data_IF_847034864273
#
_entry.id   IF_847034864273
#
_cell.length_a   1.000
_cell.length_b   1.000
_cell.length_c   1.000
_cell.angle_alpha   90.00
_cell.angle_beta   90.00
_cell.angle_gamma   90.00
#
_symmetry.space_group_name_H-M   'P 1'
#
loop_
_entity.id
_entity.type
_entity.pdbx_description
1 polymer ?
#
# COMPACT_ATOMS: atom_id res chain seq x y z
N UNK A 1 -72.00 2.70 25.45
CA UNK A 1 -72.61 1.07 25.22
C UNK A 1 -71.85 -0.30 26.51
N UNK A 2 -71.35 0.39 27.53
CA UNK A 2 -70.29 -0.50 28.49
C UNK A 2 -70.72 -0.57 29.86
N UNK A 3 -71.82 -1.13 29.90
CA UNK A 3 -72.04 -1.99 31.47
C UNK A 3 -71.95 -3.70 31.66
N UNK A 4 -72.12 -4.06 30.49
CA UNK A 4 -72.07 -5.58 30.45
C UNK A 4 -70.40 -6.44 30.48
N UNK A 5 -69.63 -5.48 29.67
CA UNK A 5 -68.33 -6.79 29.71
C UNK A 5 -67.47 -6.20 31.29
N UNK A 6 -68.43 -5.10 32.20
CA UNK A 6 -67.13 -5.25 33.55
C UNK A 6 -68.09 -6.17 34.55
N UNK A 7 -69.37 -6.87 34.32
CA UNK A 7 -69.53 -7.93 34.93
C UNK A 7 -69.14 -9.11 35.55
N UNK A 8 -68.56 -9.36 34.07
CA UNK A 8 -67.76 -10.84 33.97
C UNK A 8 -66.41 -11.04 34.10
N UNK A 9 -65.62 -9.87 34.43
CA UNK A 9 -64.27 -9.66 34.81
C UNK A 9 -64.05 -9.41 36.93
N UNK A 10 -65.47 -9.74 37.23
CA UNK A 10 -65.23 -9.72 38.86
C UNK A 10 -65.26 -11.06 39.33
N UNK A 11 -65.56 -12.23 38.37
CA UNK A 11 -65.60 -13.60 38.72
C UNK A 11 -64.41 -13.91 39.09
N UNK A 12 -63.48 -13.42 39.25
CA UNK A 12 -62.00 -13.97 39.01
C UNK A 12 -61.02 -13.19 40.23
N UNK A 13 -61.65 -12.45 41.04
CA UNK A 13 -60.88 -11.63 42.16
C UNK A 13 -60.89 -12.81 43.29
N UNK A 14 -60.23 -12.67 44.23
CA UNK A 14 -59.75 -13.15 45.43
C UNK A 14 -61.30 -12.64 46.42
N UNK A 15 -61.91 -13.50 46.84
CA UNK A 15 -62.73 -13.04 47.70
C UNK A 15 -62.19 -13.50 49.59
N UNK A 16 -62.51 -12.41 49.97
CA UNK A 16 -61.67 -11.94 51.12
C UNK A 16 -63.12 -11.98 52.25
N UNK A 17 -63.35 -12.66 53.24
CA UNK A 17 -64.15 -12.75 54.50
C UNK A 17 -63.66 -11.87 55.56
N UNK A 18 -64.37 -10.77 56.23
CA UNK A 18 -63.89 -9.80 56.81
C UNK A 18 -64.70 -10.42 57.85
N UNK A 19 -64.34 -10.57 59.34
CA UNK A 19 -64.59 -10.79 60.57
C UNK A 19 -65.21 -9.88 61.37
N UNK A 20 -66.43 -10.00 62.32
CA UNK A 20 -67.13 -8.71 63.14
C UNK A 20 -66.10 -8.15 63.62
N UNK A 21 -65.69 -8.53 63.89
CA UNK A 21 -63.81 -7.68 64.80
C UNK A 21 -63.34 -6.32 64.26
N UNK A 22 -63.23 -7.17 62.93
CA UNK A 22 -62.62 -6.09 61.76
C UNK A 22 -63.45 -5.36 61.19
N UNK A 23 -65.09 -5.49 61.07
CA UNK A 23 -65.78 -4.31 60.29
C UNK A 23 -65.84 -2.95 60.56
N UNK A 24 -65.36 -2.66 61.71
CA UNK A 24 -64.89 -1.52 61.98
C UNK A 24 -64.00 -0.77 61.04
N UNK A 25 -62.86 -1.35 60.76
CA UNK A 25 -61.78 -0.59 60.04
C UNK A 25 -62.13 -1.06 58.60
N UNK A 26 -62.95 -2.13 57.93
CA UNK A 26 -62.80 -2.56 56.91
C UNK A 26 -63.71 -1.73 56.11
N UNK A 27 -64.81 -1.37 57.13
CA UNK A 27 -66.29 -0.48 56.38
C UNK A 27 -66.06 0.73 56.23
N UNK A 28 -64.96 1.77 56.86
CA UNK A 28 -64.06 2.60 57.05
C UNK A 28 -63.27 2.72 55.65
N UNK A 29 -62.65 1.91 55.37
CA UNK A 29 -61.58 1.65 54.55
C UNK A 29 -62.20 2.01 53.35
N UNK A 30 -63.05 1.17 52.95
CA UNK A 30 -63.92 0.57 51.80
C UNK A 30 -64.96 2.08 51.47
N UNK A 31 -65.21 2.67 52.55
CA UNK A 31 -65.67 4.10 52.11
C UNK A 31 -64.78 5.37 51.61
N UNK A 32 -63.81 4.80 52.62
CA UNK A 32 -62.56 5.86 51.83
C UNK A 32 -62.32 5.88 50.17
N UNK A 33 -62.28 4.37 50.26
CA UNK A 33 -61.84 4.26 49.04
C UNK A 33 -62.73 4.67 47.43
N UNK A 34 -63.66 4.38 48.09
CA UNK A 34 -64.94 4.99 47.08
C UNK A 34 -65.14 5.86 47.38
N UNK A 35 -65.24 6.79 47.92
CA UNK A 35 -64.96 8.34 48.29
C UNK A 35 -64.04 8.93 47.31
N UNK A 36 -62.43 8.09 47.06
CA UNK A 36 -61.50 9.05 46.42
C UNK A 36 -61.98 8.34 45.17
N UNK A 37 -62.60 7.18 45.07
CA UNK A 37 -62.77 6.79 43.35
C UNK A 37 -63.35 7.99 42.40
N UNK A 38 -64.35 8.68 43.36
CA UNK A 38 -65.52 9.65 43.01
C UNK A 38 -64.83 11.02 42.97
N UNK A 39 -63.76 11.02 43.53
CA UNK A 39 -62.66 12.24 42.90
C UNK A 39 -61.89 11.88 41.49
N UNK A 40 -61.26 10.99 41.65
CA UNK A 40 -60.74 10.46 39.96
C UNK A 40 -61.46 11.68 38.89
N UNK A 41 -60.46 12.17 38.32
CA UNK A 41 -60.63 13.32 37.43
C UNK A 41 -61.43 14.67 37.57
N UNK A 42 -61.53 14.63 38.97
CA UNK A 42 -61.97 15.62 39.32
C UNK A 42 -60.66 16.86 40.64
N UNK A 43 -60.40 15.75 41.45
CA UNK A 43 -59.48 15.71 42.57
C UNK A 43 -58.24 14.56 42.79
N UNK A 44 -57.69 14.62 41.54
CA UNK A 44 -56.67 13.29 41.72
C UNK A 44 -55.95 13.38 42.64
N UNK A 45 -55.37 14.51 42.72
CA UNK A 45 -54.12 14.85 44.05
C UNK A 45 -54.43 14.40 45.21
N UNK A 46 -55.53 14.55 45.90
CA UNK A 46 -56.54 14.36 46.88
C UNK A 46 -56.73 12.69 47.26
N UNK A 47 -56.91 12.22 45.57
CA UNK A 47 -57.85 10.72 45.57
C UNK A 47 -55.92 9.94 45.63
N UNK A 48 -55.42 10.36 45.36
CA UNK A 48 -53.77 10.12 45.44
C UNK A 48 -53.52 9.96 46.86
N UNK A 49 -54.07 10.80 47.51
CA UNK A 49 -52.78 10.94 49.12
C UNK A 49 -54.13 10.05 49.88
N UNK A 50 -55.39 10.15 49.54
CA UNK A 50 -56.05 9.39 50.42
C UNK A 50 -56.16 7.99 50.24
N UNK A 51 -55.54 7.66 48.87
CA UNK A 51 -55.59 5.73 48.90
C UNK A 51 -54.29 5.55 49.00
N UNK A 52 -52.90 6.51 49.27
CA UNK A 52 -52.05 6.08 49.93
C UNK A 52 -52.47 5.60 51.28
N UNK A 53 -52.56 6.90 52.18
CA UNK A 53 -53.02 6.29 53.63
C UNK A 53 -53.58 5.16 53.63
N UNK A 54 -54.65 4.41 52.98
CA UNK A 54 -55.15 3.06 52.78
C UNK A 54 -54.31 2.18 52.66
N UNK A 55 -53.29 2.19 51.99
CA UNK A 55 -52.07 1.37 51.34
C UNK A 55 -51.03 1.29 52.44
N UNK A 56 -50.67 2.44 53.38
CA UNK A 56 -49.69 2.51 54.13
C UNK A 56 -49.89 2.24 55.77
N UNK A 57 -51.74 1.93 56.00
CA UNK A 57 -52.63 1.22 57.09
C UNK A 57 -51.99 -0.03 57.16
N UNK A 58 -51.07 -0.39 58.20
CA UNK A 58 -50.73 -1.65 58.26
C UNK A 58 -51.93 -2.74 59.00
N UNK A 59 -53.05 -2.40 59.65
CA UNK A 59 -53.78 -2.79 60.28
C UNK A 59 -55.27 -3.67 58.94
N UNK A 60 -54.67 -2.82 57.99
CA UNK A 60 -55.38 -3.32 56.56
C UNK A 60 -54.84 -4.41 55.78
N UNK A 61 -54.86 -5.63 56.18
CA UNK A 61 -53.90 -6.77 55.69
C UNK A 61 -54.42 -7.37 54.49
N UNK A 62 -55.91 -7.43 53.72
CA UNK A 62 -56.48 -7.55 52.71
C UNK A 62 -56.69 -6.09 51.91
N UNK A 63 -55.92 -6.03 51.10
CA UNK A 63 -56.13 -5.44 49.35
C UNK A 63 -56.21 -6.32 48.20
N UNK A 64 -56.95 -4.93 47.30
CA UNK A 64 -57.31 -5.78 46.07
C UNK A 64 -58.10 -7.13 46.01
N UNK A 65 -59.25 -7.17 46.80
CA UNK A 65 -60.22 -8.26 46.58
C UNK A 65 -61.66 -7.82 46.78
N UNK A 66 -62.36 -9.09 47.00
CA UNK A 66 -63.59 -9.05 46.94
C UNK A 66 -64.20 -8.63 48.21
N UNK A 67 -64.52 -8.04 49.11
CA UNK A 67 -64.60 -8.10 50.67
C UNK A 67 -65.74 -8.77 51.34
N UNK A 68 -66.66 -9.43 51.20
CA UNK A 68 -67.33 -10.21 52.73
C UNK A 68 -67.57 -9.44 53.65
N UNK A 69 -68.13 -8.40 54.47
CA UNK A 69 -68.32 -7.73 55.40
C UNK A 69 -68.99 -8.59 56.65
N UNK A 70 -68.85 -8.99 57.15
CA UNK A 70 -69.87 -9.91 58.25
C UNK A 70 -70.23 -8.10 59.50
N UNK A 71 -71.48 -8.71 59.61
CA UNK A 71 -72.35 -7.61 60.51
C UNK A 71 -73.08 -7.85 61.38
N UNK A 72 -73.59 -8.85 61.64
CA UNK A 72 -74.04 -9.94 62.76
C UNK A 72 -74.05 -11.30 62.89
N UNK A 73 -74.81 -12.01 62.03
CA UNK A 73 -74.95 -13.38 61.73
C UNK A 73 -74.53 -13.44 60.22
N UNK A 74 -74.98 -12.87 59.03
CA UNK A 74 -74.59 -12.49 57.68
C UNK A 74 -73.67 -11.22 57.35
N UNK A 75 -73.37 -11.99 55.89
CA UNK A 75 -71.63 -11.38 55.20
C UNK A 75 -72.92 -10.11 54.51
N UNK A 76 -72.38 -9.00 54.27
CA UNK A 76 -72.75 -7.86 53.46
C UNK A 76 -72.65 -8.60 51.59
N UNK A 77 -72.91 -7.90 50.68
CA UNK A 77 -73.16 -8.04 49.50
C UNK A 77 -71.18 -7.93 49.21
N UNK A 78 -70.85 -8.30 48.44
CA UNK A 78 -69.16 -7.99 47.78
C UNK A 78 -68.54 -6.87 47.78
N UNK A 79 -67.96 -6.07 48.38
CA UNK A 79 -67.82 -4.89 48.10
C UNK A 79 -65.64 -4.87 47.43
N UNK A 80 -65.50 -4.43 46.00
CA UNK A 80 -64.80 -4.14 45.31
C UNK A 80 -63.45 -3.51 46.06
N UNK A 81 -62.26 -3.41 46.95
CA UNK A 81 -62.05 -3.02 47.58
C UNK A 81 -60.32 -2.94 46.82
N UNK A 82 -59.78 -1.71 45.89
CA UNK A 82 -59.08 -2.00 44.87
C UNK A 82 -58.03 -0.89 45.11
N UNK A 83 -57.63 -0.61 46.45
CA UNK A 83 -56.81 0.61 46.40
C UNK A 83 -55.40 1.03 45.66
N UNK A 84 -55.22 -0.10 45.00
CA UNK A 84 -53.89 0.37 44.62
C UNK A 84 -54.33 0.74 42.86
N UNK A 85 -55.34 -0.02 42.24
CA UNK A 85 -56.04 -0.05 41.17
C UNK A 85 -56.91 1.10 40.95
N UNK A 86 -57.03 1.63 42.26
CA UNK A 86 -58.03 3.13 42.02
C UNK A 86 -56.75 4.17 42.21
N UNK A 87 -55.80 3.94 42.59
CA UNK A 87 -54.06 4.76 42.99
C UNK A 87 -53.60 5.20 41.39
N UNK A 88 -53.52 4.04 41.09
CA UNK A 88 -53.18 4.02 39.30
C UNK A 88 -54.21 4.80 38.31
N UNK A 89 -55.36 4.46 38.37
CA UNK A 89 -56.06 5.32 37.71
C UNK A 89 -56.05 7.31 38.28
N UNK A 90 -56.06 7.32 38.99
CA UNK A 90 -55.95 8.81 39.72
C UNK A 90 -54.39 9.34 39.04
N UNK A 91 -53.45 8.49 39.16
CA UNK A 91 -52.13 9.08 38.55
C UNK A 91 -52.35 8.67 36.84
N UNK A 92 -52.90 8.03 36.28
CA UNK A 92 -52.83 8.09 34.94
C UNK A 92 -53.88 9.58 34.69
N UNK A 93 -55.29 9.71 35.16
CA UNK A 93 -55.88 10.87 35.66
C UNK A 93 -55.29 12.23 35.95
N UNK A 94 -54.20 12.24 36.75
CA UNK A 94 -53.18 13.66 36.89
C UNK A 94 -52.36 13.64 35.72
N UNK A 95 -51.50 12.43 35.52
CA UNK A 95 -50.49 12.52 34.28
C UNK A 95 -51.08 12.85 32.94
N UNK A 96 -52.60 12.78 32.68
CA UNK A 96 -53.08 12.82 32.00
C UNK A 96 -53.08 15.04 31.45
N UNK A 97 -53.24 15.62 32.43
CA UNK A 97 -53.39 16.72 32.87
C UNK A 97 -52.23 18.02 32.97
N UNK A 98 -51.35 16.91 33.54
CA UNK A 98 -49.78 17.18 33.51
C UNK A 98 -49.15 18.19 32.39
N UNK A 99 -48.81 19.15 32.78
CA UNK A 99 -48.18 20.04 31.69
C UNK A 99 -46.32 19.87 31.35
N UNK A 100 -45.72 19.21 32.47
CA UNK A 100 -44.71 18.80 32.51
C UNK A 100 -44.37 17.86 32.37
N UNK A 101 -43.12 17.19 30.98
CA UNK A 101 -43.03 15.84 30.92
C UNK A 101 -42.20 14.83 31.71
N UNK A 102 -40.98 15.82 32.73
CA UNK A 102 -40.50 15.00 34.21
C UNK A 102 -41.56 14.60 34.88
N UNK A 103 -42.33 15.33 35.73
CA UNK A 103 -43.50 15.50 36.31
C UNK A 103 -44.52 14.14 35.65
N UNK A 104 -45.30 14.23 34.87
CA UNK A 104 -45.72 13.39 34.02
C UNK A 104 -45.08 12.06 33.70
N UNK A 105 -44.06 11.51 32.93
CA UNK A 105 -43.28 10.46 33.49
C UNK A 105 -43.05 10.12 34.55
N UNK A 106 -42.92 10.70 35.96
CA UNK A 106 -43.41 10.25 37.16
C UNK A 106 -44.67 9.74 37.50
N UNK A 107 -45.48 10.55 37.19
CA UNK A 107 -47.21 10.11 37.77
C UNK A 107 -47.14 8.57 36.76
N UNK A 108 -46.76 8.54 35.24
CA UNK A 108 -47.31 6.98 34.25
C UNK A 108 -45.76 5.87 35.40
N UNK A 109 -44.81 6.19 35.53
CA UNK A 109 -43.75 5.36 36.10
C UNK A 109 -44.77 4.60 37.56
N UNK A 110 -45.06 5.76 38.78
CA UNK A 110 -45.99 5.06 39.69
C UNK A 110 -46.97 4.54 39.72
N UNK A 111 -47.62 4.89 37.91
CA UNK A 111 -49.26 4.28 37.71
C UNK A 111 -48.90 2.74 37.55
N UNK A 112 -47.77 2.87 36.57
CA UNK A 112 -47.08 1.50 36.15
C UNK A 112 -47.23 0.52 37.39
N UNK A 113 -46.40 0.68 38.67
CA UNK A 113 -45.72 -0.19 39.60
C UNK A 113 -47.14 -0.28 40.20
N UNK A 114 -48.01 0.52 40.68
CA UNK A 114 -49.58 0.19 41.02
C UNK A 114 -50.30 -0.72 40.64
N UNK A 115 -50.33 -0.47 39.26
CA UNK A 115 -51.18 -1.80 38.60
C UNK A 115 -50.29 -2.96 38.40
N UNK A 116 -48.90 -3.20 38.31
CA UNK A 116 -48.34 -4.25 38.38
C UNK A 116 -48.44 -5.15 39.66
N UNK A 117 -48.85 -4.31 40.68
CA UNK A 117 -48.89 -4.58 42.46
C UNK A 117 -50.45 -5.25 42.38
N UNK A 118 -51.36 -4.48 41.69
CA UNK A 118 -52.72 -4.79 41.32
C UNK A 118 -52.98 -6.22 40.70
N UNK A 119 -52.13 -6.28 39.68
CA UNK A 119 -52.06 -7.56 38.78
C UNK A 119 -51.66 -8.77 39.54
N UNK A 120 -50.79 -8.16 40.31
CA UNK A 120 -49.62 -9.31 41.41
C UNK A 120 -50.91 -9.94 42.02
N UNK A 121 -51.57 -8.79 42.64
CA UNK A 121 -53.37 -9.57 43.75
C UNK A 121 -54.47 -10.23 42.73
N UNK A 122 -53.74 -10.89 41.40
CA UNK A 122 -55.16 -11.21 40.72
C UNK A 122 -56.52 -10.23 40.15
N UNK A 123 -55.87 -9.09 40.21
CA UNK A 123 -56.79 -7.86 39.47
C UNK A 123 -56.62 -7.72 38.12
N UNK A 124 -57.69 -8.98 37.02
CA UNK A 124 -57.19 -8.54 35.68
C UNK A 124 -57.40 -7.52 34.83
N UNK A 125 -58.52 -6.66 35.34
CA UNK A 125 -58.88 -5.55 34.84
C UNK A 125 -57.46 -4.55 34.85
N UNK A 126 -56.71 -4.30 35.80
CA UNK A 126 -54.90 -3.68 35.50
C UNK A 126 -54.52 -3.85 34.25
N UNK A 127 -54.50 -5.21 33.52
CA UNK A 127 -53.68 -5.35 32.61
C UNK A 127 -53.82 -4.46 31.39
N UNK A 128 -54.79 -4.03 30.95
CA UNK A 128 -54.85 -3.25 30.00
C UNK A 128 -54.57 -1.30 30.28
N UNK A 129 -54.66 -1.29 31.56
CA UNK A 129 -54.46 -0.24 31.56
C UNK A 129 -52.40 0.30 32.22
N UNK A 130 -52.20 -1.10 32.07
CA UNK A 130 -50.50 -0.80 32.38
C UNK A 130 -50.11 -0.53 31.18
N UNK A 131 -50.32 -1.50 30.25
CA UNK A 131 -50.29 -1.39 28.67
C UNK A 131 -50.29 -0.04 28.31
N UNK A 132 -51.39 0.33 28.14
CA UNK A 132 -51.62 1.96 27.91
C UNK A 132 -50.83 3.17 28.95
N UNK A 133 -50.44 2.63 29.89
CA UNK A 133 -49.61 3.09 30.41
C UNK A 133 -47.86 3.37 29.98
N UNK A 134 -47.29 2.05 29.86
CA UNK A 134 -45.97 2.15 29.36
C UNK A 134 -46.49 2.16 27.76
N UNK A 135 -46.97 2.05 27.31
CA UNK A 135 -47.12 2.67 26.12
C UNK A 135 -46.75 4.06 25.60
N UNK A 136 -47.85 5.52 26.73
CA UNK A 136 -47.36 6.60 27.09
C UNK A 136 -46.37 6.86 27.60
N UNK A 137 -45.71 5.83 28.56
CA UNK A 137 -44.06 6.19 28.69
C UNK A 137 -43.36 6.17 27.69
N UNK A 138 -43.34 5.16 26.58
CA UNK A 138 -42.39 5.02 26.19
C UNK A 138 -42.58 6.55 24.70
N UNK A 139 -43.45 6.94 24.91
CA UNK A 139 -43.60 8.22 24.06
C UNK A 139 -42.71 9.58 24.55
N UNK A 140 -42.62 9.18 26.06
CA UNK A 140 -41.77 10.30 26.60
C UNK A 140 -40.60 10.19 26.90
N UNK A 141 -39.76 8.74 26.49
CA UNK A 141 -38.53 8.70 26.39
C UNK A 141 -37.54 9.43 25.53
N UNK A 142 -37.08 10.65 26.08
CA UNK A 142 -36.22 11.08 25.00
C UNK A 142 -34.98 10.46 24.04
N UNK A 143 -35.60 11.15 22.55
CA UNK A 143 -34.22 10.55 21.34
C UNK A 143 -33.04 10.74 22.39
N UNK A 144 -32.20 8.88 21.62
CA UNK A 144 -30.49 8.89 21.96
C UNK A 144 -29.90 10.30 21.31
N UNK A 145 -29.18 10.43 22.21
CA UNK A 145 -28.00 11.98 21.47
C UNK A 145 -27.48 11.44 20.00
N UNK A 146 -27.42 12.48 19.12
CA UNK A 146 -27.42 12.33 18.08
C UNK A 146 -25.23 11.98 18.00
N UNK A 147 -25.36 10.64 17.64
CA UNK A 147 -23.70 10.07 17.41
C UNK A 147 -23.02 10.57 16.08
N UNK A 148 -23.98 11.26 15.17
CA UNK A 148 -23.03 11.62 14.45
C UNK A 148 -22.22 12.94 13.88
N UNK A 149 -22.30 13.57 14.62
CA UNK A 149 -21.54 14.41 15.57
C UNK A 149 -19.75 13.62 15.54
N UNK A 150 -19.91 12.86 16.63
CA UNK A 150 -18.70 12.89 17.15
C UNK A 150 -17.74 11.88 15.86
N UNK A 151 -19.27 10.96 15.48
CA UNK A 151 -18.47 9.92 14.07
C UNK A 151 -17.37 10.72 13.05
N UNK A 152 -18.27 11.43 12.62
CA UNK A 152 -17.99 12.97 11.30
C UNK A 152 -16.41 12.97 12.12
N UNK A 153 -16.32 13.80 13.11
CA UNK A 153 -14.86 14.19 13.75
C UNK A 153 -14.54 13.31 13.87
N UNK A 154 -13.84 11.97 14.09
CA UNK A 154 -13.26 10.46 14.32
C UNK A 154 -13.07 10.25 12.74
N UNK A 155 -14.00 10.17 11.93
CA UNK A 155 -13.80 10.44 10.10
C UNK A 155 -12.27 11.50 10.04
N UNK A 156 -13.32 12.60 10.20
CA UNK A 156 -11.69 13.39 9.74
C UNK A 156 -10.75 13.29 10.21
N UNK A 157 -10.62 13.17 11.53
CA UNK A 157 -9.06 12.98 12.03
C UNK A 157 -8.52 11.82 11.80
N UNK A 158 -8.99 10.47 11.09
CA UNK A 158 -8.35 9.59 11.00
C UNK A 158 -7.74 9.85 8.88
N UNK A 159 -8.89 10.19 8.63
CA UNK A 159 -8.08 10.82 7.17
C UNK A 159 -7.05 11.83 7.47
N UNK A 160 -7.54 12.81 8.05
CA UNK A 160 -5.91 13.92 8.25
C UNK A 160 -4.50 13.12 9.03
N UNK A 161 -4.71 11.97 9.50
CA UNK A 161 -3.85 10.85 10.10
C UNK A 161 -3.04 10.01 8.54
N UNK A 162 -3.85 10.24 7.71
CA UNK A 162 -3.75 9.30 6.46
C UNK A 162 -4.25 7.50 6.63
N UNK A 163 -4.98 7.36 7.34
CA UNK A 163 -5.40 6.55 8.29
C UNK A 163 -6.90 5.85 7.28
N UNK A 164 -6.63 6.11 5.89
CA UNK A 164 -8.16 5.65 5.03
C UNK A 164 -8.79 4.05 5.47
N UNK A 165 -8.11 3.01 5.19
CA UNK A 165 -8.78 2.16 5.47
C UNK A 165 -9.49 1.80 6.67
N UNK A 166 -8.82 2.38 7.61
CA UNK A 166 -9.52 2.48 9.10
C UNK A 166 -10.50 3.80 9.14
N UNK A 167 -10.60 4.59 8.72
CA UNK A 167 -11.31 5.30 8.10
C UNK A 167 -12.86 5.14 7.62
N UNK A 168 -12.81 4.10 6.60
CA UNK A 168 -14.06 3.20 5.91
C UNK A 168 -14.10 1.96 7.14
N UNK A 169 -13.64 1.39 7.87
CA UNK A 169 -14.10 0.17 8.72
C UNK A 169 -14.84 1.35 9.74
N UNK A 170 -14.66 2.58 10.05
CA UNK A 170 -14.91 3.29 11.26
C UNK A 170 -16.57 3.52 10.65
N UNK A 171 -16.94 3.62 9.02
CA UNK A 171 -17.98 3.66 8.75
C UNK A 171 -18.85 2.77 8.57
N UNK A 172 -18.24 1.28 8.02
CA UNK A 172 -18.96 0.46 7.63
C UNK A 172 -19.29 0.04 9.31
N UNK A 173 -18.75 0.01 10.93
CA UNK A 173 -19.51 0.03 12.02
C UNK A 173 -20.23 0.52 12.30
N UNK A 174 -19.87 1.85 12.63
CA UNK A 174 -20.74 3.01 13.40
C UNK A 174 -21.34 3.84 12.41
N UNK A 175 -21.51 3.61 11.19
CA UNK A 175 -21.78 4.50 10.58
C UNK A 175 -23.68 4.09 10.50
N UNK A 176 -24.11 3.58 11.17
CA UNK A 176 -25.63 3.00 11.09
C UNK A 176 -26.22 4.42 11.61
N UNK A 177 -25.40 5.41 12.23
CA UNK A 177 -26.27 6.53 12.99
C UNK A 177 -26.12 7.52 11.45
N UNK A 178 -25.79 7.46 10.37
CA UNK A 178 -25.80 8.16 9.61
C UNK A 178 -26.74 7.66 8.55
N UNK A 179 -27.27 8.88 7.78
CA UNK A 179 -27.91 8.59 6.22
C UNK A 179 -27.04 7.86 5.38
N UNK A 180 -27.43 7.18 4.79
CA UNK A 180 -26.98 6.27 3.33
C UNK A 180 -26.12 6.76 2.63
N UNK A 181 -26.98 8.17 2.03
CA UNK A 181 -26.51 8.93 1.01
C UNK A 181 -24.63 9.69 2.08
N UNK A 182 -25.14 9.71 3.12
CA UNK A 182 -23.68 10.87 3.50
C UNK A 182 -22.57 9.72 3.96
N UNK A 183 -23.06 8.81 4.55
CA UNK A 183 -21.79 7.53 4.36
C UNK A 183 -21.28 7.21 3.42
N UNK A 184 -22.16 6.95 2.02
CA UNK A 184 -21.21 7.02 0.73
C UNK A 184 -20.52 8.44 0.55
N UNK A 185 -20.54 9.31 1.02
CA UNK A 185 -20.37 10.74 0.30
C UNK A 185 -18.62 10.50 0.88
N UNK A 186 -19.17 10.21 2.74
CA UNK A 186 -17.67 10.13 3.28
C UNK A 186 -16.72 8.87 2.38
N UNK A 187 -17.13 7.78 2.61
CA UNK A 187 -16.86 6.51 1.88
C UNK A 187 -15.88 6.84 0.49
N UNK A 188 -16.44 7.87 0.42
CA UNK A 188 -15.92 8.41 -1.73
C UNK A 188 -14.80 9.21 -1.15
N UNK A 189 -14.89 10.60 -0.03
CA UNK A 189 -13.83 10.87 0.80
C UNK A 189 -12.62 10.44 0.91
N UNK A 190 -13.09 9.10 1.87
CA UNK A 190 -11.79 8.54 2.06
C UNK A 190 -10.79 7.75 0.69
N UNK A 191 -11.53 7.37 -0.41
CA UNK A 191 -11.13 6.93 -1.37
C UNK A 191 -10.75 7.96 -2.40
N UNK A 192 -10.57 9.07 -2.18
CA UNK A 192 -10.46 10.38 -3.24
C UNK A 192 -8.95 10.50 -2.45
N UNK A 193 -9.20 11.00 -1.39
CA UNK A 193 -8.14 11.07 -0.43
C UNK A 193 -6.56 10.20 -0.83
N UNK A 194 -7.31 9.01 -0.71
CA UNK A 194 -6.29 8.06 -0.63
C UNK A 194 -5.54 7.95 -2.09
N UNK A 195 -6.43 7.88 -3.01
CA UNK A 195 -5.86 8.31 -4.21
C UNK A 195 -4.93 9.24 -4.32
N UNK A 196 -5.37 10.56 -4.31
CA UNK A 196 -4.52 11.86 -4.28
C UNK A 196 -3.58 11.65 -3.37
N UNK A 197 -3.39 11.20 -2.43
CA UNK A 197 -2.26 10.68 -1.77
C UNK A 197 -1.21 9.80 -2.19
N UNK A 198 -1.61 8.28 -2.71
CA UNK A 198 -0.75 8.09 -3.59
C UNK A 198 -0.11 8.32 -4.83
N UNK A 199 -1.30 8.78 -5.81
CA UNK A 199 -0.46 9.73 -6.77
C UNK A 199 0.65 10.82 -6.10
N UNK A 200 0.48 11.40 -4.90
CA UNK A 200 1.46 12.40 -4.95
C UNK A 200 2.48 11.33 -4.11
N UNK A 201 2.66 10.87 -3.50
CA UNK A 201 3.64 9.94 -3.02
C UNK A 201 4.81 8.90 -3.86
N UNK A 202 3.85 8.36 -4.93
CA UNK A 202 4.48 8.24 -6.64
C UNK A 202 5.32 8.86 -6.75
N UNK A 203 4.59 10.11 -7.29
CA UNK A 203 5.25 11.11 -7.69
C UNK A 203 6.55 11.84 -7.26
N UNK A 204 6.57 11.35 -5.70
CA UNK A 204 7.69 11.75 -5.28
C UNK A 204 8.98 10.46 -5.27
N UNK A 205 8.02 9.38 -5.54
CA UNK A 205 8.98 7.97 -5.69
C UNK A 205 9.63 7.85 -6.73
N UNK A 206 8.77 8.32 -8.17
CA UNK A 206 9.60 8.62 -9.21
C UNK A 206 10.98 9.95 -9.63
N UNK A 207 10.45 10.87 -8.57
CA UNK A 207 11.59 11.81 -8.72
C UNK A 207 12.92 11.80 -7.92
N UNK A 208 12.76 10.87 -6.49
CA UNK A 208 13.96 9.88 -5.85
C UNK A 208 14.77 9.28 -6.89
N UNK A 209 13.77 7.97 -7.65
CA UNK A 209 13.96 7.27 -8.94
C UNK A 209 15.14 7.89 -10.11
N UNK A 210 14.33 8.83 -10.29
CA UNK A 210 14.98 9.74 -11.13
C UNK A 210 16.45 10.46 -11.16
N UNK A 211 16.42 10.58 -9.64
CA UNK A 211 17.80 11.09 -8.92
C UNK A 211 18.68 9.95 -9.17
N UNK A 212 18.70 8.96 -9.38
CA UNK A 212 19.75 8.03 -9.39
C UNK A 212 20.13 7.90 -10.77
N UNK A 213 21.17 8.32 -11.07
CA UNK A 213 21.90 8.43 -12.16
C UNK A 213 22.08 7.19 -12.50
N UNK A 214 22.75 6.53 -11.68
CA UNK A 214 23.50 4.74 -12.32
C UNK A 214 23.64 3.93 -10.89
N UNK A 215 23.33 2.37 -11.20
CA UNK A 215 23.69 1.17 -10.49
C UNK A 215 24.91 1.11 -9.35
N UNK A 216 25.85 2.21 -9.77
CA UNK A 216 26.80 2.54 -8.98
C UNK A 216 26.28 3.62 -7.80
N UNK A 217 25.11 4.49 -8.13
CA UNK A 217 25.03 5.49 -7.36
C UNK A 217 23.57 4.67 -6.30
N UNK A 218 22.93 3.71 -6.76
CA UNK A 218 22.39 3.04 -5.72
C UNK A 218 23.08 2.19 -4.79
N UNK A 219 23.98 1.50 -5.33
CA UNK A 219 25.37 0.42 -4.46
C UNK A 219 25.77 1.57 -3.45
N UNK A 220 26.04 2.83 -3.65
CA UNK A 220 26.55 3.82 -2.62
C UNK A 220 26.17 4.65 -1.34
N UNK A 221 24.33 4.38 -1.78
CA UNK A 221 23.42 4.60 -0.74
C UNK A 221 23.65 3.53 0.33
N UNK A 222 23.62 4.38 1.72
CA UNK A 222 22.94 3.69 2.60
C UNK A 222 22.44 2.73 3.11
N UNK A 223 21.64 1.98 4.11
CA UNK A 223 20.43 1.60 4.71
C UNK A 223 19.26 2.63 4.79
N UNK A 224 19.87 3.64 5.27
CA UNK A 224 18.80 4.10 6.00
C UNK A 224 18.78 5.37 4.72
N UNK A 225 19.54 6.00 3.91
CA UNK A 225 19.27 6.46 2.92
C UNK A 225 17.78 6.20 1.69
N UNK A 226 18.50 4.87 1.17
CA UNK A 226 17.95 3.92 0.80
C UNK A 226 16.30 4.02 0.96
N UNK A 227 16.01 3.66 2.43
CA UNK A 227 14.87 3.39 2.75
C UNK A 227 14.01 4.88 2.79
N UNK A 228 14.55 5.76 3.45
CA UNK A 228 14.26 6.87 2.85
C UNK A 228 14.01 7.25 1.80
N UNK A 229 14.50 6.78 0.33
CA UNK A 229 14.34 7.55 -0.67
C UNK A 229 13.45 6.61 -1.59
N UNK A 230 13.19 5.08 -1.04
CA UNK A 230 12.07 4.33 -1.53
C UNK A 230 11.06 4.27 -0.29
N UNK A 231 11.08 4.57 0.41
CA UNK A 231 9.88 4.59 1.92
C UNK A 231 8.31 4.71 0.67
N UNK A 232 7.19 4.45 0.94
CA UNK A 232 6.33 3.95 0.50
C UNK A 232 5.20 3.55 1.70
N UNK A 233 4.02 4.39 1.51
CA UNK A 233 2.81 4.38 2.60
C UNK A 233 2.54 2.67 2.94
N UNK A 234 2.49 2.11 4.01
CA UNK A 234 2.39 0.99 4.48
C UNK A 234 1.09 0.51 3.88
N UNK A 235 0.55 -0.92 3.52
CA UNK A 235 -0.40 -1.47 2.80
C UNK A 235 -1.66 -1.29 4.07
N UNK A 236 -1.31 -1.56 5.06
CA UNK A 236 -2.05 -1.80 6.44
C UNK A 236 -3.38 -0.87 6.16
N UNK A 237 -3.00 0.75 5.99
CA UNK A 237 -3.78 1.95 5.96
C UNK A 237 -4.13 2.47 4.47
N UNK A 238 -3.83 1.48 3.80
CA UNK A 238 -4.92 1.90 2.18
C UNK A 238 -5.68 1.15 2.09
N UNK A 239 -6.77 2.12 1.42
CA UNK A 239 -8.56 1.82 1.60
C UNK A 239 -8.17 1.10 0.09
N UNK A 240 -7.50 1.64 -1.14
CA UNK A 240 -7.49 1.66 -2.72
C UNK A 240 -6.38 0.41 -2.95
N UNK A 241 -6.29 -0.37 -4.03
CA UNK A 241 -5.75 -1.02 -5.04
C UNK A 241 -5.47 0.07 -5.80
N UNK A 242 -3.94 0.21 -5.87
CA UNK A 242 -3.23 1.16 -6.96
C UNK A 242 -1.94 0.44 -7.88
N UNK A 243 -2.13 -0.13 -8.58
CA UNK A 243 -1.24 -0.93 -9.62
C UNK A 243 0.49 -0.51 -9.68
N UNK A 244 0.34 1.00 -9.57
CA UNK A 244 1.74 1.59 -9.68
C UNK A 244 2.47 1.65 -8.31
N UNK A 245 1.46 1.41 -7.25
CA UNK A 245 2.53 1.46 -5.79
C UNK A 245 2.44 -0.14 -5.15
N UNK A 246 1.54 -1.26 -6.01
CA UNK A 246 2.37 -2.57 -5.79
C UNK A 246 3.42 -2.77 -6.40
N UNK A 247 3.27 -2.48 -7.64
CA UNK A 247 4.50 -2.78 -8.45
C UNK A 247 5.86 -1.83 -7.91
N UNK A 248 5.66 -0.68 -6.98
CA UNK A 248 6.72 0.10 -6.65
C UNK A 248 7.36 -0.36 -5.13
N UNK A 249 6.51 -1.20 -4.88
CA UNK A 249 6.80 -1.98 -3.55
C UNK A 249 8.10 -3.37 -4.09
N UNK A 250 7.41 -3.86 -4.63
CA UNK A 250 8.47 -5.22 -5.66
C UNK A 250 9.52 -4.61 -6.25
N UNK A 251 9.44 -3.49 -7.36
CA UNK A 251 10.63 -2.96 -7.28
C UNK A 251 11.27 -2.60 -6.39
N UNK A 252 10.60 -2.20 -4.86
CA UNK A 252 12.39 -1.52 -4.33
C UNK A 252 12.56 -2.69 -3.47
N UNK A 253 12.05 -3.70 -3.52
CA UNK A 253 12.70 -5.22 -3.05
C UNK A 253 13.74 -5.54 -3.82
N UNK A 254 13.66 -5.38 -5.26
CA UNK A 254 14.98 -5.88 -6.15
C UNK A 254 15.61 -4.20 -6.23
N UNK A 255 15.52 -3.80 -5.86
CA UNK A 255 16.49 -2.24 -6.14
C UNK A 255 17.19 -2.61 -4.63
N UNK A 256 16.61 -2.92 -3.63
CA UNK A 256 17.36 -3.27 -2.04
C UNK A 256 18.42 -4.62 -2.91
N UNK A 257 17.85 -5.60 -3.25
CA UNK A 257 19.21 -6.69 -3.43
C UNK A 257 20.52 -5.79 -4.37
N UNK A 258 20.10 -5.20 -5.84
CA UNK A 258 20.73 -4.58 -6.45
C UNK A 258 21.75 -3.49 -5.32
N UNK A 259 21.64 -2.40 -4.99
CA UNK A 259 21.81 -1.84 -4.04
C UNK A 259 23.00 -2.81 -3.33
N UNK A 260 22.37 -3.68 -2.14
CA UNK A 260 23.51 -4.72 -1.35
C UNK A 260 24.21 -5.59 -2.17
N UNK A 261 24.22 -5.77 -3.54
CA UNK A 261 25.32 -6.53 -4.70
C UNK A 261 24.76 -7.91 -4.88
N UNK A 262 23.47 -8.17 -4.38
CA UNK A 262 22.94 -9.42 -4.15
C UNK A 262 22.62 -10.03 -5.29
N UNK A 263 22.55 -9.00 -6.44
CA UNK A 263 21.62 -9.18 -7.73
C UNK A 263 22.51 -8.08 -8.58
N UNK A 264 23.00 -8.59 -10.11
CA UNK A 264 23.74 -7.51 -11.17
C UNK A 264 22.64 -6.44 -11.44
N UNK A 265 22.84 -5.20 -11.73
CA UNK A 265 21.90 -4.27 -12.34
C UNK A 265 21.30 -4.50 -13.43
N UNK A 266 21.54 -5.43 -14.19
CA UNK A 266 20.74 -6.08 -15.41
C UNK A 266 19.49 -7.11 -14.28
N UNK A 267 19.57 -6.96 -13.24
CA UNK A 267 17.78 -7.34 -11.99
C UNK A 267 17.16 -6.55 -12.61
N UNK A 268 17.63 -4.92 -12.50
CA UNK A 268 16.48 -4.19 -13.17
C UNK A 268 15.22 -4.39 -14.23
N UNK A 269 15.85 -4.79 -15.03
CA UNK A 269 15.01 -5.60 -16.23
C UNK A 269 13.37 -5.62 -16.06
N UNK A 270 13.18 -6.63 -14.75
CA UNK A 270 12.17 -7.37 -14.38
C UNK A 270 11.04 -6.49 -13.66
N UNK A 271 11.75 -5.68 -13.10
CA UNK A 271 10.81 -4.39 -12.56
C UNK A 271 10.31 -3.46 -13.84
N UNK A 272 11.32 -2.99 -14.77
CA UNK A 272 11.10 -2.67 -15.98
C UNK A 272 10.03 -3.15 -16.95
N UNK A 273 10.05 -4.38 -17.05
CA UNK A 273 8.90 -5.56 -17.88
C UNK A 273 8.15 -5.40 -17.15
N UNK A 274 7.49 -5.75 -15.68
CA UNK A 274 6.83 -5.12 -14.66
C UNK A 274 6.02 -3.59 -14.93
N UNK A 275 6.71 -2.93 -15.14
CA UNK A 275 6.30 -1.41 -15.66
C UNK A 275 5.88 -1.25 -16.94
N UNK A 276 5.96 -2.05 -18.04
CA UNK A 276 5.17 -1.77 -18.65
C UNK A 276 3.84 -2.32 -19.44
N UNK A 277 2.97 -2.22 -18.07
CA UNK A 277 1.70 -2.38 -18.00
C UNK A 277 1.19 -1.38 -17.44
N UNK A 278 2.17 -0.28 -16.97
CA UNK A 278 1.96 0.77 -15.70
C UNK A 278 2.19 1.90 -16.92
N UNK A 279 0.79 2.45 -18.09
CA UNK A 279 0.89 3.38 -18.97
C UNK A 279 0.64 4.73 -18.01
N UNK A 280 0.71 5.75 -18.25
CA UNK A 280 0.53 7.21 -17.78
C UNK A 280 0.85 7.92 -19.34
N UNK A 281 -0.82 8.85 -19.50
CA UNK A 281 -1.01 9.82 -20.55
C UNK A 281 0.01 9.19 -21.93
N UNK A 282 -0.09 7.91 -22.35
CA UNK A 282 0.72 7.43 -23.46
C UNK A 282 1.62 7.12 -23.36
N UNK A 283 2.66 7.24 -22.13
CA UNK A 283 4.04 6.88 -21.94
C UNK A 283 4.48 6.34 -20.61
N UNK A 284 5.42 5.11 -20.89
CA UNK A 284 5.85 4.10 -19.17
C UNK A 284 6.57 4.95 -18.86
N UNK A 285 6.97 5.86 -17.92
CA UNK A 285 7.55 6.17 -17.22
C UNK A 285 7.84 5.97 -16.66
N UNK A 286 7.74 4.91 -15.67
CA UNK A 286 8.25 3.63 -15.04
C UNK A 286 9.75 2.37 -15.97
N UNK A 287 8.60 2.37 -16.86
CA UNK A 287 9.58 1.54 -17.53
C UNK A 287 11.20 1.87 -18.03
N UNK A 288 10.73 3.13 -18.72
CA UNK A 288 11.95 4.05 -19.04
C UNK A 288 13.26 4.54 -18.04
N UNK A 289 12.95 4.33 -16.49
CA UNK A 289 13.40 4.90 -15.25
C UNK A 289 14.11 3.86 -15.14
N UNK A 290 13.85 2.23 -15.19
CA UNK A 290 14.25 1.09 -14.62
C UNK A 290 14.97 0.42 -15.58
N UNK A 291 14.54 0.68 -16.93
CA UNK A 291 15.24 0.55 -18.18
C UNK A 291 16.27 1.22 -18.25
N UNK A 292 16.74 2.95 -18.15
CA UNK A 292 17.71 3.49 -18.53
C UNK A 292 18.70 2.96 -17.69
N UNK A 293 18.17 2.31 -16.44
CA UNK A 293 19.24 2.36 -15.23
C UNK A 293 20.08 1.03 -15.84
N UNK A 294 19.02 0.24 -16.32
CA UNK A 294 19.88 -1.12 -16.17
C UNK A 294 20.73 -1.41 -17.51
N UNK A 295 19.77 -0.53 -18.72
CA UNK A 295 20.93 -0.66 -19.91
C UNK A 295 22.02 -0.24 -19.52
N UNK A 296 22.38 1.15 -19.01
CA UNK A 296 23.74 2.22 -18.30
C UNK A 296 24.36 0.50 -17.81
N UNK A 297 24.33 0.44 -16.81
CA UNK A 297 25.19 -1.01 -16.20
C UNK A 297 25.47 -1.63 -16.96
N UNK A 298 24.52 -2.73 -17.86
CA UNK A 298 24.87 -3.37 -18.85
C UNK A 298 26.08 -2.51 -20.33
N UNK A 299 25.99 -1.84 -20.07
CA UNK A 299 26.60 -0.51 -21.26
C UNK A 299 28.12 -0.45 -20.98
N UNK A 300 28.14 -0.23 -19.37
CA UNK A 300 29.03 0.23 -18.78
C UNK A 300 30.14 -1.22 -18.40
N UNK A 301 29.39 -2.65 -18.35
CA UNK A 301 29.62 -4.12 -17.97
C UNK A 301 30.03 -4.40 -19.64
N UNK A 302 29.81 -3.55 -20.56
CA UNK A 302 30.26 -4.21 -22.19
C UNK A 302 31.68 -3.50 -22.04
N UNK A 303 31.23 -2.12 -21.88
CA UNK A 303 32.77 -1.32 -22.37
C UNK A 303 34.39 -1.97 -21.27
N UNK A 304 33.60 -2.14 -20.07
CA UNK A 304 34.96 -2.98 -19.53
C UNK A 304 35.04 -4.08 -19.87
N UNK A 305 34.33 -4.71 -20.15
CA UNK A 305 34.55 -6.54 -21.10
C UNK A 305 35.69 -6.20 -22.58
N UNK A 306 35.13 -5.34 -22.83
CA UNK A 306 35.31 -4.43 -24.33
C UNK A 306 37.23 -4.48 -23.73
N UNK A 307 37.26 -3.43 -23.00
CA UNK A 307 38.78 -3.30 -22.75
C UNK A 307 39.64 -4.01 -21.97
N UNK A 308 38.66 -4.89 -21.03
CA UNK A 308 39.62 -6.50 -20.41
C UNK A 308 39.94 -7.44 -22.21
N UNK A 309 39.02 -7.19 -23.40
CA UNK A 309 39.58 -7.54 -24.25
C UNK A 309 40.71 -7.28 -25.27
N UNK A 310 40.69 -6.36 -24.86
CA UNK A 310 41.84 -5.57 -25.86
C UNK A 310 43.18 -6.32 -25.41
N UNK A 311 43.45 -6.32 -24.32
CA UNK A 311 44.37 -6.44 -23.78
C UNK A 311 44.96 -8.07 -22.90
N UNK A 312 43.95 -8.95 -23.10
CA UNK A 312 43.65 -10.61 -22.63
C UNK A 312 44.33 -11.55 -23.61
N UNK A 313 44.83 -12.35 -23.30
CA UNK A 313 45.53 -13.38 -24.46
C UNK A 313 44.17 -14.04 -25.06
N UNK A 314 44.86 -14.53 -26.45
CA UNK A 314 43.92 -15.52 -26.90
C UNK A 314 43.03 -16.35 -26.29
N UNK A 315 43.16 -17.17 -25.15
CA UNK A 315 42.32 -18.03 -24.26
C UNK A 315 41.41 -17.25 -23.09
N UNK A 316 41.80 -16.17 -23.06
CA UNK A 316 40.90 -15.35 -22.00
C UNK A 316 39.85 -14.77 -23.09
N UNK A 317 40.36 -14.20 -24.31
CA UNK A 317 39.31 -13.61 -25.10
C UNK A 317 38.08 -14.12 -25.73
N UNK A 318 37.91 -15.29 -26.44
CA UNK A 318 36.66 -15.95 -26.17
C UNK A 318 35.71 -15.89 -25.03
N UNK A 319 35.83 -16.17 -24.20
CA UNK A 319 35.45 -16.24 -22.64
C UNK A 319 34.87 -14.62 -22.86
N UNK A 320 35.05 -13.58 -22.61
CA UNK A 320 35.44 -12.21 -22.72
C UNK A 320 34.57 -11.91 -23.54
N UNK A 321 34.23 -12.58 -25.15
CA UNK A 321 33.76 -12.47 -26.16
C UNK A 321 32.22 -13.20 -26.02
N UNK A 322 31.99 -14.32 -25.41
CA UNK A 322 30.73 -14.74 -25.05
C UNK A 322 29.83 -14.15 -24.22
N UNK A 323 30.64 -13.48 -22.53
CA UNK A 323 30.33 -12.90 -21.34
C UNK A 323 29.47 -11.46 -22.47
N UNK A 324 30.03 -10.26 -23.47
CA UNK A 324 29.54 -9.68 -24.24
C UNK A 324 28.78 -9.93 -25.10
N UNK A 325 28.78 -11.25 -25.79
CA UNK A 325 26.89 -11.46 -26.10
C UNK A 325 26.39 -12.02 -25.23
N UNK A 326 26.76 -12.35 -23.96
CA UNK A 326 25.43 -12.92 -23.11
C UNK A 326 24.94 -11.63 -22.41
N UNK A 327 25.53 -10.53 -22.50
CA UNK A 327 24.81 -9.28 -22.43
C UNK A 327 23.91 -8.55 -23.38
N UNK A 328 24.54 -8.57 -24.21
CA UNK A 328 23.51 -8.62 -25.45
C UNK A 328 22.12 -8.75 -25.41
N UNK A 329 22.40 -10.25 -25.38
CA UNK A 329 21.09 -11.07 -25.01
C UNK A 329 20.24 -10.88 -24.32
N UNK A 330 20.89 -10.91 -23.06
CA UNK A 330 19.61 -10.27 -21.54
C UNK A 330 19.04 -8.56 -21.93
N UNK A 331 19.35 -8.05 -22.88
CA UNK A 331 18.65 -6.71 -23.31
C UNK A 331 17.80 -7.00 -24.61
N UNK A 332 18.56 -8.14 -25.65
CA UNK A 332 17.44 -8.25 -26.80
C UNK A 332 16.04 -9.00 -25.90
N UNK A 333 16.25 -10.27 -24.91
CA UNK A 333 15.62 -10.97 -24.42
C UNK A 333 14.28 -9.78 -23.32
N UNK A 334 14.97 -9.05 -22.72
CA UNK A 334 14.12 -8.15 -22.93
C UNK A 334 12.75 -7.25 -23.63
N UNK A 335 13.87 -6.57 -24.70
CA UNK A 335 12.70 -6.06 -25.46
C UNK A 335 12.47 -6.75 -26.31
N UNK A 336 12.33 -8.05 -26.29
CA UNK A 336 11.68 -9.26 -27.00
C UNK A 336 10.18 -9.99 -26.69
N UNK A 337 10.43 -9.72 -24.92
CA UNK A 337 9.46 -9.92 -24.12
C UNK A 337 7.90 -8.75 -23.69
N UNK A 338 8.59 -7.36 -24.68
CA UNK A 338 8.02 -6.35 -24.57
C UNK A 338 6.59 -6.43 -25.82
N UNK A 339 5.70 -6.08 -25.23
CA UNK A 339 4.48 -5.88 -25.86
C UNK A 339 4.65 -4.96 -27.69
N UNK A 340 3.99 -5.41 -28.48
CA UNK A 340 4.69 -4.42 -29.95
C UNK A 340 4.02 -3.02 -29.42
N UNK A 341 2.69 -2.57 -28.74
CA UNK A 341 2.14 -1.26 -28.94
C UNK A 341 3.23 -0.87 -27.60
N UNK A 342 3.45 -1.26 -26.90
CA UNK A 342 4.82 -0.85 -26.11
C UNK A 342 6.26 -0.50 -26.32
N UNK A 343 7.00 -1.17 -27.53
CA UNK A 343 7.85 -0.82 -28.20
C UNK A 343 7.93 0.65 -29.03
N UNK A 344 6.49 0.44 -29.58
CA UNK A 344 6.41 1.70 -30.77
C UNK A 344 6.43 2.90 -29.72
N UNK A 345 6.34 3.41 -29.04
CA UNK A 345 6.08 4.35 -27.83
C UNK A 345 7.39 4.22 -27.11
N UNK A 346 8.32 3.46 -27.19
CA UNK A 346 9.30 3.25 -26.17
C UNK A 346 10.90 2.83 -27.59
N UNK A 347 11.24 3.68 -28.59
CA UNK A 347 11.82 3.58 -29.55
C UNK A 347 13.54 3.74 -29.26
N UNK A 348 13.32 4.43 -27.89
CA UNK A 348 14.97 4.65 -27.21
C UNK A 348 15.30 2.61 -26.80
N UNK A 349 14.56 1.69 -26.93
CA UNK A 349 14.71 0.42 -26.59
C UNK A 349 15.76 -0.15 -27.83
N UNK A 350 15.02 0.17 -28.91
CA UNK A 350 15.60 -0.39 -30.30
C UNK A 350 17.13 0.15 -30.41
N UNK A 351 16.82 1.91 -29.94
CA UNK A 351 18.68 2.44 -30.14
C UNK A 351 19.47 2.21 -29.54
N UNK A 352 19.05 1.77 -27.60
CA UNK A 352 19.68 1.31 -26.89
C UNK A 352 20.71 0.03 -27.54
N UNK A 353 19.64 -1.07 -28.09
CA UNK A 353 19.96 -2.25 -28.43
C UNK A 353 20.77 -2.01 -29.81
N UNK A 354 20.83 -0.68 -30.42
CA UNK A 354 21.77 -0.35 -31.51
C UNK A 354 23.35 0.08 -30.82
N UNK A 355 22.79 0.46 -30.02
CA UNK A 355 24.13 1.11 -29.13
C UNK A 355 25.42 -0.03 -28.43
N UNK A 356 24.63 -0.90 -27.59
CA UNK A 356 25.16 -2.36 -27.27
C UNK A 356 25.75 -3.29 -28.60
N UNK A 357 24.93 -3.59 -29.68
CA UNK A 357 25.40 -3.79 -30.60
C UNK A 357 27.40 -3.26 -31.61
N UNK A 358 27.11 -1.69 -31.81
CA UNK A 358 27.72 -1.06 -31.94
C UNK A 358 28.74 -0.95 -31.02
N UNK A 359 28.93 -1.51 -29.62
CA UNK A 359 30.14 -1.69 -28.39
C UNK A 359 31.00 -3.05 -29.01
N UNK A 360 29.74 -3.93 -29.52
CA UNK A 360 30.03 -5.40 -29.43
C UNK A 360 31.14 -5.74 -30.54
N UNK A 361 30.87 -4.76 -32.18
CA UNK A 361 31.38 -4.67 -32.71
C UNK A 361 32.84 -4.16 -33.16
N UNK A 362 33.14 -3.10 -31.86
CA UNK A 362 34.59 -2.95 -31.94
C UNK A 362 35.16 -3.73 -30.73
N UNK A 363 34.76 -5.49 -30.36
CA UNK A 363 35.44 -5.68 -29.91
C UNK A 363 37.27 -6.13 -30.83
N UNK A 364 38.09 -6.54 -30.27
CA UNK A 364 39.13 -6.55 -31.08
C UNK A 364 39.27 -7.71 -31.74
N UNK A 365 39.96 -7.40 -33.06
CA UNK A 365 40.25 -9.11 -34.15
C UNK A 365 41.30 -8.90 -34.31
N UNK A 366 41.45 -10.15 -34.50
CA UNK A 366 42.77 -10.90 -35.56
C UNK A 366 42.68 -9.75 -36.78
N UNK A 367 44.07 -8.83 -37.11
CA UNK A 367 44.53 -8.48 -37.97
C UNK A 367 44.96 -9.16 -39.50
N UNK A 368 44.04 -8.80 -40.13
CA UNK A 368 44.16 -9.86 -41.31
C UNK A 368 45.50 -9.78 -42.35
N UNK A 369 46.15 -10.91 -42.37
CA UNK A 369 47.04 -11.50 -42.99
C UNK A 369 48.58 -10.92 -42.40
N UNK A 370 48.62 -10.58 -41.53
CA UNK A 370 49.86 -10.12 -40.60
C UNK A 370 50.73 -11.20 -40.05
N UNK A 371 49.97 -12.32 -39.70
CA UNK A 371 50.70 -13.70 -39.67
C UNK A 371 51.19 -14.23 -41.02
N UNK A 372 51.41 -13.75 -42.26
CA UNK A 372 51.76 -14.32 -43.65
C UNK A 372 52.50 -13.13 -44.46
N UNK A 373 52.29 -12.16 -43.44
CA UNK A 373 53.33 -11.05 -44.22
C UNK A 373 54.88 -11.40 -43.57
N UNK A 374 55.51 -11.52 -44.30
CA UNK A 374 57.46 -11.81 -44.35
C UNK A 374 58.02 -10.58 -45.55
N UNK A 375 58.44 -9.99 -44.23
CA UNK A 375 59.45 -9.24 -44.61
C UNK A 375 60.63 -8.89 -45.63
N UNK A 376 60.98 -10.46 -45.56
CA UNK A 376 61.47 -11.21 -47.40
C UNK A 376 61.47 -10.67 -48.00
N UNK A 377 60.04 -10.63 -48.34
CA UNK A 377 59.72 -10.83 -49.39
C UNK A 377 59.80 -9.32 -50.21
N UNK A 378 59.75 -8.45 -49.45
CA UNK A 378 60.54 -7.01 -50.04
C UNK A 378 62.18 -7.10 -50.69
N UNK A 379 62.78 -7.89 -50.04
CA UNK A 379 63.96 -8.19 -50.54
C UNK A 379 64.52 -8.98 -52.44
N UNK A 380 62.83 -9.52 -51.94
CA UNK A 380 63.11 -10.31 -54.04
C UNK A 380 63.23 -9.65 -54.68
N UNK A 381 63.09 -8.65 -54.53
CA UNK A 381 62.58 -7.18 -56.02
C UNK A 381 63.77 -6.18 -55.51
N UNK A 382 64.28 -5.45 -56.83
CA UNK A 382 65.15 -4.35 -56.71
C UNK A 382 64.48 -3.42 -57.65
N UNK A 383 64.76 -2.10 -57.02
CA UNK A 383 65.42 -1.61 -56.02
C UNK A 383 64.47 -1.80 -54.39
N UNK A 384 65.17 -2.28 -53.35
CA UNK A 384 64.78 -1.85 -52.13
C UNK A 384 64.14 -1.21 -51.60
N UNK A 385 64.52 -0.06 -51.72
CA UNK A 385 63.84 0.62 -51.05
C UNK A 385 62.09 1.60 -51.37
N UNK A 386 61.68 1.25 -52.63
CA UNK A 386 60.25 1.81 -52.91
C UNK A 386 59.82 0.50 -52.34
N UNK A 387 60.21 -0.98 -52.68
CA UNK A 387 59.16 -1.83 -51.87
C UNK A 387 58.50 -2.00 -50.60
N UNK A 388 60.10 -1.51 -49.87
CA UNK A 388 60.07 -0.93 -48.08
C UNK A 388 59.25 -0.07 -47.73
N UNK A 389 59.23 0.93 -48.64
CA UNK A 389 58.24 2.04 -48.38
C UNK A 389 56.96 1.58 -48.32
N UNK A 390 56.58 1.21 -49.65
CA UNK A 390 55.48 0.57 -49.77
C UNK A 390 54.81 -0.60 -48.99
N UNK A 391 55.66 -1.77 -48.51
CA UNK A 391 55.32 -2.56 -47.30
C UNK A 391 55.19 -1.72 -45.68
N UNK A 392 56.02 -0.46 -45.59
CA UNK A 392 55.58 0.55 -44.61
C UNK A 392 54.46 0.99 -44.41
N UNK A 393 54.27 1.56 -46.19
CA UNK A 393 52.38 2.42 -45.96
C UNK A 393 51.32 1.33 -45.97
N UNK A 394 51.43 -0.13 -46.22
CA UNK A 394 50.31 -0.95 -46.07
C UNK A 394 50.39 -1.54 -44.83
N UNK A 395 51.52 -1.86 -43.72
CA UNK A 395 51.46 -1.71 -42.39
C UNK A 395 50.74 -0.65 -41.54
N UNK A 396 51.01 0.41 -41.78
CA UNK A 396 50.25 1.76 -41.55
C UNK A 396 48.95 1.93 -41.86
N UNK A 397 48.28 1.43 -43.09
CA UNK A 397 47.40 1.11 -43.36
C UNK A 397 46.03 0.34 -42.13
N UNK A 398 46.75 -1.07 -41.70
CA UNK A 398 46.49 -1.87 -41.65
C UNK A 398 46.66 -1.37 -39.65
N UNK A 399 47.40 -0.36 -39.00
CA UNK A 399 47.32 0.13 -38.09
C UNK A 399 46.02 1.24 -37.68
N UNK A 400 46.04 1.63 -38.87
CA UNK A 400 44.18 2.26 -38.97
C UNK A 400 42.83 1.79 -38.80
N UNK A 401 43.17 0.28 -39.34
CA UNK A 401 41.84 -0.35 -39.61
C UNK A 401 40.74 -0.73 -38.64
N UNK A 402 41.33 -0.46 -37.45
CA UNK A 402 40.12 -0.92 -36.10
C UNK A 402 41.19 -1.26 -34.90
N UNK A 403 40.26 -1.69 -34.43
CA UNK A 403 40.71 -2.55 -32.99
C UNK A 403 41.39 -3.67 -32.70
N UNK A 404 42.73 -3.89 -33.23
CA UNK A 404 43.62 -5.27 -33.32
C UNK A 404 43.84 -5.65 -31.85
N UNK A 405 43.81 -6.80 -32.07
CA UNK A 405 43.90 -7.92 -30.36
C UNK A 405 45.42 -7.44 -29.92
N UNK A 406 46.17 -7.71 -28.97
CA UNK A 406 47.27 -7.50 -28.25
C UNK A 406 48.16 -8.17 -29.09
N UNK A 407 48.16 -8.96 -29.84
CA UNK A 407 49.30 -10.42 -30.39
C UNK A 407 49.20 -9.70 -31.72
N UNK A 408 48.24 -9.13 -32.82
CA UNK A 408 48.40 -8.12 -33.77
C UNK A 408 48.34 -7.39 -33.98
N UNK A 409 48.59 -6.55 -32.60
CA UNK A 409 49.41 -5.26 -31.87
C UNK A 409 50.88 -5.30 -32.31
N UNK A 410 51.12 -6.21 -31.61
CA UNK A 410 52.73 -6.88 -31.45
C UNK A 410 53.44 -7.06 -32.74
N UNK A 411 52.63 -7.93 -33.12
CA UNK A 411 53.02 -8.63 -34.86
C UNK A 411 53.40 -7.60 -35.37
N UNK A 412 52.35 -6.32 -35.60
CA UNK A 412 52.24 -5.13 -36.30
C UNK A 412 53.54 -4.02 -36.13
N UNK A 413 53.36 -3.80 -34.69
CA UNK A 413 54.90 -2.80 -34.26
C UNK A 413 56.17 -3.66 -34.83
N UNK A 414 56.03 -4.95 -34.54
CA UNK A 414 57.33 -5.47 -34.93
C UNK A 414 57.63 -5.25 -36.28
N UNK A 415 56.72 -5.51 -37.54
CA UNK A 415 56.94 -5.61 -38.61
C UNK A 415 57.12 -4.00 -39.24
N UNK A 416 56.53 -3.20 -38.55
CA UNK A 416 56.89 -1.65 -38.93
C UNK A 416 58.24 -1.07 -38.57
N UNK A 417 58.73 -1.40 -36.97
CA UNK A 417 59.93 -0.98 -36.74
C UNK A 417 61.45 -1.88 -37.47
N UNK A 418 60.72 -3.35 -37.88
CA UNK A 418 61.92 -4.18 -38.61
C UNK A 418 61.68 -3.53 -40.00
N UNK A 419 60.92 -3.16 -40.91
CA UNK A 419 60.76 -2.54 -42.55
C UNK A 419 61.47 -1.22 -42.48
N UNK A 420 60.95 -0.39 -41.41
CA UNK A 420 61.18 1.37 -41.29
C UNK A 420 62.95 1.32 -40.52
N UNK A 421 63.22 0.33 -39.29
CA UNK A 421 65.20 0.28 -39.66
C UNK A 421 65.38 -0.57 -40.48
N UNK A 422 65.38 -1.18 -41.45
CA UNK A 422 65.60 -2.02 -42.36
C UNK A 422 66.26 -0.73 -43.25
N UNK A 423 65.09 -0.20 -43.88
CA UNK A 423 65.20 1.40 -44.80
C UNK A 423 66.07 2.52 -44.49
N UNK A 424 66.25 2.79 -43.27
CA UNK A 424 66.91 3.53 -42.39
C UNK A 424 68.80 2.72 -42.29
N UNK A 425 68.96 1.57 -42.52
CA UNK A 425 70.05 1.18 -42.55
C UNK A 425 70.55 0.92 -43.75
N UNK A 426 69.74 0.71 -44.65
CA UNK A 426 70.29 0.56 -46.11
C UNK A 426 70.58 2.12 -46.91
N UNK A 427 69.96 2.75 -46.63
CA UNK A 427 70.34 4.94 -46.47
C UNK A 427 71.41 5.29 -45.97
N UNK A 428 72.50 4.00 -45.47
CA UNK A 428 73.73 4.42 -44.30
C UNK A 428 73.41 4.71 -43.20
N UNK A 429 72.21 4.81 -42.32
CA UNK A 429 72.10 5.04 -41.19
C UNK A 429 73.14 4.15 -40.02
N UNK A 430 73.19 4.46 -38.71
CA UNK A 430 74.05 3.49 -37.62
C UNK A 430 72.84 3.11 -37.10
N UNK A 431 72.97 1.79 -35.65
CA UNK A 431 71.50 1.34 -35.62
C UNK A 431 71.61 2.21 -34.22
N UNK A 432 71.91 3.56 -33.89
CA UNK A 432 71.72 4.30 -32.88
C UNK A 432 70.89 5.78 -33.51
N UNK A 433 70.97 6.04 -34.42
CA UNK A 433 70.03 6.83 -35.44
C UNK A 433 69.43 6.12 -36.30
N UNK A 434 68.98 4.58 -36.73
CA UNK A 434 67.76 3.71 -36.86
C UNK A 434 67.08 3.59 -36.02
N UNK A 435 67.88 3.47 -34.80
CA UNK A 435 66.96 3.53 -33.33
C UNK A 435 65.95 4.31 -33.06
N UNK A 436 66.64 5.75 -33.25
CA UNK A 436 65.89 7.06 -33.28
C UNK A 436 64.98 7.73 -34.11
N UNK A 437 65.01 6.50 -35.42
CA UNK A 437 63.77 7.00 -36.25
C UNK A 437 62.97 5.91 -36.17
N UNK A 438 63.11 4.93 -35.46
CA UNK A 438 61.61 4.04 -35.03
C UNK A 438 61.27 4.18 -33.45
N UNK A 439 61.80 5.13 -32.95
CA UNK A 439 61.51 5.87 -31.59
C UNK A 439 59.90 5.39 -31.46
N UNK A 440 59.04 5.86 -31.98
CA UNK A 440 57.40 6.16 -31.60
C UNK A 440 57.07 4.50 -31.53
N UNK A 441 57.05 4.19 -32.82
CA UNK A 441 57.07 2.55 -32.58
C UNK A 441 57.48 1.68 -32.19
N UNK A 442 58.39 1.73 -31.62
CA UNK A 442 58.98 1.19 -30.45
C UNK A 442 58.21 1.40 -29.34
N UNK A 443 58.47 2.34 -28.65
CA UNK A 443 57.40 2.77 -27.69
C UNK A 443 55.74 2.19 -27.85
N UNK A 444 55.59 2.58 -29.33
CA UNK A 444 54.13 1.97 -29.02
C UNK A 444 54.44 -0.03 -28.53
N UNK A 445 55.47 -0.55 -29.43
CA UNK A 445 55.92 -2.03 -29.29
C UNK A 445 56.00 -2.74 -27.44
N UNK A 446 56.55 -1.74 -26.99
CA UNK A 446 56.41 -1.55 -25.26
C UNK A 446 55.40 -1.86 -24.64
N UNK A 447 54.43 -1.02 -25.12
CA UNK A 447 53.27 -0.55 -24.76
C UNK A 447 52.49 -1.93 -24.63
N UNK A 448 52.52 -2.89 -25.91
CA UNK A 448 51.68 -4.01 -26.22
C UNK A 448 52.35 -4.98 -25.81
N UNK A 449 53.70 -5.27 -25.21
CA UNK A 449 54.02 -6.29 -24.52
C UNK A 449 55.53 -7.05 -25.20
N UNK A 450 56.24 -5.96 -26.24
CA UNK A 450 57.68 -5.51 -26.91
C UNK A 450 57.81 -6.96 -27.95
N UNK A 451 58.41 -7.25 -28.89
CA UNK A 451 58.63 -7.72 -30.07
C UNK A 451 58.26 -9.10 -30.24
N UNK A 452 57.42 -9.33 -31.42
CA UNK A 452 57.36 -10.87 -31.68
C UNK A 452 58.49 -11.71 -32.75
N UNK A 453 59.67 -12.84 -31.82
CA UNK A 453 60.45 -13.36 -32.35
C UNK A 453 61.55 -12.26 -32.79
N UNK A 454 62.10 -11.40 -32.45
CA UNK A 454 62.79 -10.57 -32.70
C UNK A 454 64.30 -10.94 -33.75
N UNK A 455 64.77 -12.16 -33.33
CA UNK A 455 66.23 -13.12 -33.35
C UNK A 455 66.15 -13.22 -34.92
N UNK A 456 64.48 -13.33 -35.40
CA UNK A 456 63.96 -13.75 -36.87
C UNK A 456 64.44 -12.83 -37.90
N UNK A 457 64.70 -11.48 -37.60
CA UNK A 457 65.38 -10.29 -38.17
C UNK A 457 66.94 -10.17 -38.45
N UNK A 458 67.65 -10.76 -37.55
CA UNK A 458 68.88 -10.82 -37.56
C UNK A 458 69.47 -9.77 -36.32
N UNK A 459 71.09 -10.14 -36.29
CA UNK A 459 71.78 -9.44 -35.48
C UNK A 459 71.62 -7.55 -35.13
N UNK A 460 71.36 -7.04 -35.92
CA UNK A 460 71.02 -5.40 -36.27
C UNK A 460 70.09 -5.16 -35.45
N UNK A 461 69.15 -6.25 -36.10
CA UNK A 461 67.71 -5.28 -35.73
C UNK A 461 67.34 -5.71 -34.37
N UNK A 462 68.10 -7.13 -33.87
CA UNK A 462 67.73 -7.35 -32.26
C UNK A 462 68.58 -6.12 -31.27
N UNK A 463 69.43 -5.66 -32.25
CA UNK A 463 69.96 -4.65 -30.42
C UNK A 463 69.03 -3.37 -31.15
N UNK A 464 68.43 -3.19 -32.32
CA UNK A 464 67.45 -2.02 -32.17
C UNK A 464 66.18 -2.50 -31.59
N UNK A 465 65.86 -3.58 -30.78
CA UNK A 465 64.73 -3.82 -30.72
C UNK A 465 65.32 -3.94 -28.94
N UNK A 466 66.74 -4.18 -28.85
CA UNK A 466 67.32 -4.69 -27.38
C UNK A 466 66.68 -3.52 -26.61
N UNK A 467 67.24 -2.17 -27.58
CA UNK A 467 66.96 -0.72 -26.83
C UNK A 467 66.05 -0.01 -26.47
N UNK A 468 64.81 -1.30 -26.52
CA UNK A 468 63.42 -0.94 -25.44
C UNK A 468 63.85 -1.24 -24.27
N UNK A 469 64.33 -2.28 -23.64
CA UNK A 469 64.75 -2.83 -22.36
C UNK A 469 65.67 -1.88 -21.66
#
# INVERSE_FOLDING_TARGET
MMPTILLVLLAVQDNEYVQKLDKVKYNLATKSCREAEKKIGTDDAGAIERLSRLLDDPELSKKECLLFIQQTDQYDPPVAFLPYQSRARARLSLAARTASAPDRKALLEQAVADLEESIRRNVKSSVALRDAAREELAQLAPAPPDAAPALRARHAQLLAERRYRSARTLLDRDGAALPAQERADLASQADQRCRAFLTEELRRFRGRLQAVASVADLRAMTQDEFDLCFELPAPAEIAIVHPSVEWAREATEVFRDVRAGRKPGSALLGPADGASRLEENGEYPWLKLCGALAFRELREDVERRLTECADAPKSRREPLAAEIQARLEVWKGFADRLAPAVRRHAGWIDEDARILRELADRQPREAPGLGADDLRRCFERFPLEPELAAYESKLRAVESGGAWTKESRQALYTLLVAARATRLLLEGQTEEEAGRGVRQDLENLKRVGGAVDPDRFGPRLRRIYDSLR
#
